data_IF_830951791698
#
_entry.id   IF_830951791698
#
_cell.length_a   1.000
_cell.length_b   1.000
_cell.length_c   1.000
_cell.angle_alpha   90.00
_cell.angle_beta   90.00
_cell.angle_gamma   90.00
#
_symmetry.space_group_name_H-M   'P 1'
#
loop_
_entity.id
_entity.type
_entity.pdbx_description
1 polymer ?
#
# COMPACT_ATOMS: atom_id res chain seq x y z
N UNK A 1 -46.70 -42.85 40.08
CA UNK A 1 -46.69 -42.36 38.59
C UNK A 1 -45.75 -41.64 38.65
N UNK A 2 -44.53 -40.89 38.50
CA UNK A 2 -43.34 -40.27 38.47
C UNK A 2 -43.06 -39.53 37.87
N UNK A 3 -43.25 -38.27 37.53
CA UNK A 3 -42.84 -37.58 36.20
C UNK A 3 -41.58 -37.51 36.95
N UNK A 4 -40.60 -37.73 35.57
CA UNK A 4 -39.33 -36.79 35.63
C UNK A 4 -39.21 -35.90 34.45
N UNK A 5 -39.06 -34.86 35.16
CA UNK A 5 -38.42 -33.68 35.14
C UNK A 5 -36.93 -33.68 34.64
N UNK A 6 -36.80 -33.48 32.98
CA UNK A 6 -36.04 -32.63 32.40
C UNK A 6 -35.67 -31.68 32.14
N UNK A 7 -34.19 -30.89 32.82
CA UNK A 7 -34.38 -29.72 32.89
C UNK A 7 -32.79 -29.95 31.43
N UNK A 8 -33.10 -29.44 30.03
CA UNK A 8 -32.76 -28.92 29.18
C UNK A 8 -31.76 -27.83 29.56
N UNK A 9 -30.55 -27.58 29.40
CA UNK A 9 -29.58 -26.73 29.70
C UNK A 9 -29.26 -26.31 28.56
N UNK A 10 -29.49 -25.37 28.23
CA UNK A 10 -29.23 -24.44 26.95
C UNK A 10 -27.53 -23.37 27.13
N UNK A 11 -27.02 -24.30 26.53
CA UNK A 11 -25.57 -23.69 26.71
C UNK A 11 -25.34 -22.49 25.59
N UNK A 12 -25.72 -21.02 26.17
CA UNK A 12 -25.58 -20.12 25.18
C UNK A 12 -23.80 -20.10 24.92
N UNK A 13 -23.85 -20.12 23.57
CA UNK A 13 -22.27 -20.04 23.35
C UNK A 13 -21.81 -18.60 22.80
N UNK A 14 -21.33 -17.47 23.47
CA UNK A 14 -21.34 -16.38 23.28
C UNK A 14 -19.70 -16.57 22.10
N UNK A 15 -20.27 -16.45 20.70
CA UNK A 15 -19.15 -16.20 19.54
C UNK A 15 -18.47 -14.70 20.10
N UNK A 16 -17.65 -14.49 20.82
CA UNK A 16 -16.85 -13.45 20.67
C UNK A 16 -16.34 -12.84 19.56
N UNK A 17 -16.91 -12.08 18.56
CA UNK A 17 -15.80 -11.08 17.34
C UNK A 17 -15.32 -11.08 17.67
N UNK A 18 -14.03 -11.27 17.66
CA UNK A 18 -12.66 -10.96 17.62
C UNK A 18 -12.70 -9.92 16.34
N UNK A 19 -12.85 -8.53 16.88
CA UNK A 19 -12.67 -7.88 15.90
C UNK A 19 -11.14 -7.64 15.83
N UNK A 20 -10.39 -8.13 14.87
CA UNK A 20 -9.11 -7.34 14.95
C UNK A 20 -8.95 -6.06 14.04
N UNK A 21 -8.74 -5.34 15.20
CA UNK A 21 -8.04 -3.96 14.92
C UNK A 21 -6.99 -3.78 14.09
N UNK A 22 -6.76 -3.27 12.94
CA UNK A 22 -5.91 -3.26 12.34
C UNK A 22 -4.86 -2.20 12.90
N UNK A 23 -4.15 -3.16 13.28
CA UNK A 23 -2.73 -2.42 14.13
C UNK A 23 -2.05 -1.26 13.40
N UNK A 24 -2.04 -0.12 13.33
CA UNK A 24 -1.38 0.85 13.17
C UNK A 24 0.04 0.21 13.22
N UNK A 25 0.88 0.41 12.06
CA UNK A 25 2.40 0.28 11.74
C UNK A 25 2.71 1.79 10.93
N UNK A 26 3.81 1.71 12.33
CA UNK A 26 4.62 2.69 11.45
C UNK A 26 6.26 2.12 11.26
N UNK A 27 6.70 2.61 9.85
CA UNK A 27 8.13 2.34 9.40
C UNK A 27 9.33 3.66 9.05
N UNK A 28 9.97 3.95 9.14
CA UNK A 28 10.45 4.96 8.80
C UNK A 28 12.19 3.96 7.97
N UNK A 29 12.82 5.40 7.90
CA UNK A 29 13.95 5.24 7.17
C UNK A 29 14.87 6.17 6.27
N UNK A 30 15.66 5.80 5.14
CA UNK A 30 15.91 6.99 4.07
C UNK A 30 15.74 6.44 2.95
N UNK A 31 15.19 7.58 2.10
CA UNK A 31 14.98 7.58 0.68
C UNK A 31 16.23 7.75 0.09
N UNK A 32 17.04 7.49 -0.70
CA UNK A 32 18.36 7.68 -1.83
C UNK A 32 17.94 7.45 -3.10
N UNK A 33 18.11 8.51 -3.67
CA UNK A 33 17.52 9.04 -5.21
C UNK A 33 18.78 8.40 -5.89
N UNK A 34 18.41 7.31 -6.65
CA UNK A 34 19.05 6.93 -7.78
C UNK A 34 19.24 7.08 -9.23
N UNK A 35 20.34 7.92 -9.78
CA UNK A 35 20.56 8.76 -11.13
C UNK A 35 19.33 9.67 -11.64
N UNK A 36 19.58 10.05 -12.38
CA UNK A 36 18.51 11.31 -12.88
C UNK A 36 18.68 12.71 -12.00
N UNK A 37 17.51 13.10 -12.07
CA UNK A 37 16.93 14.46 -11.33
C UNK A 37 17.09 14.10 -10.07
N UNK A 38 17.23 13.00 -9.32
CA UNK A 38 16.98 12.72 -8.22
C UNK A 38 18.36 12.21 -7.71
N UNK A 39 19.08 11.90 -8.17
CA UNK A 39 20.77 11.41 -7.88
C UNK A 39 21.36 11.91 -7.12
N UNK A 40 21.91 11.21 -6.05
CA UNK A 40 22.01 11.96 -4.67
C UNK A 40 20.97 12.30 -3.70
N UNK A 41 20.11 12.64 -3.83
CA UNK A 41 18.85 13.22 -3.12
C UNK A 41 18.61 12.17 -1.58
N UNK A 42 18.98 12.53 -0.62
CA UNK A 42 18.75 11.68 0.53
C UNK A 42 17.41 13.17 1.61
N UNK A 43 16.85 11.80 1.64
CA UNK A 43 15.53 12.45 2.79
C UNK A 43 15.09 11.53 3.67
N UNK A 44 14.62 11.51 4.86
CA UNK A 44 14.38 10.44 5.58
C UNK A 44 12.61 10.56 5.62
N UNK A 45 11.66 9.39 5.59
CA UNK A 45 10.67 8.91 5.07
C UNK A 45 10.19 8.57 6.57
N UNK A 46 8.62 8.17 6.82
CA UNK A 46 7.94 8.27 7.43
C UNK A 46 6.75 7.85 6.68
N UNK A 47 6.13 5.87 7.17
CA UNK A 47 5.23 5.40 6.42
C UNK A 47 4.65 4.97 7.68
N UNK A 48 3.05 5.46 7.74
CA UNK A 48 1.99 4.86 8.57
C UNK A 48 0.72 4.02 8.57
N UNK A 49 0.76 2.80 8.24
CA UNK A 49 0.05 1.96 7.62
C UNK A 49 -1.17 1.96 9.07
N UNK A 50 -2.51 2.10 8.43
CA UNK A 50 -3.94 2.17 9.14
C UNK A 50 -4.51 1.05 8.79
N UNK A 51 -4.91 0.39 7.56
CA UNK A 51 -5.69 0.20 6.93
C UNK A 51 -4.59 -0.90 6.20
N UNK A 52 -5.32 -2.16 5.43
CA UNK A 52 -4.89 -3.02 4.27
C UNK A 52 -6.07 -2.84 3.43
N UNK A 53 -5.60 -3.10 2.07
CA UNK A 53 -7.32 -3.82 1.25
C UNK A 53 -7.30 -5.30 1.30
N UNK A 54 -8.02 -5.53 1.43
CA UNK A 54 -8.60 -7.00 1.77
C UNK A 54 -8.32 -7.70 0.49
N UNK A 55 -7.99 -9.12 0.86
CA UNK A 55 -7.88 -10.31 -0.39
C UNK A 55 -8.84 -9.61 -1.37
N UNK A 56 -10.17 -9.54 -1.18
CA UNK A 56 -11.37 -9.65 -1.79
C UNK A 56 -11.24 -8.52 -2.46
N UNK A 57 -10.38 -7.23 -2.01
CA UNK A 57 -10.60 -5.97 -2.35
C UNK A 57 -9.46 -5.87 -3.69
N UNK A 58 -8.33 -6.75 -3.25
CA UNK A 58 -7.17 -7.01 -3.60
C UNK A 58 -7.45 -7.55 -5.46
N UNK A 59 -8.44 -8.83 -5.37
CA UNK A 59 -8.92 -9.13 -6.68
C UNK A 59 -10.35 -8.47 -7.09
N UNK A 60 -11.26 -7.43 -6.57
CA UNK A 60 -11.95 -6.24 -7.39
C UNK A 60 -10.87 -5.39 -8.18
N UNK A 61 -9.72 -4.89 -7.16
CA UNK A 61 -8.89 -3.53 -7.81
C UNK A 61 -8.00 -4.25 -9.15
N UNK A 62 -7.73 -5.52 -9.23
CA UNK A 62 -7.06 -5.81 -10.33
C UNK A 62 -7.95 -5.92 -11.51
N UNK A 63 -9.07 -6.78 -11.40
CA UNK A 63 -10.15 -6.72 -12.46
C UNK A 63 -10.55 -5.30 -12.49
N UNK A 64 -10.89 -4.24 -12.42
CA UNK A 64 -11.01 -2.72 -12.34
C UNK A 64 -9.83 -2.44 -13.48
N UNK A 65 -8.81 -2.49 -13.02
CA UNK A 65 -7.27 -2.46 -14.04
C UNK A 65 -7.42 -3.26 -15.30
N UNK A 66 -7.80 -4.43 -15.08
CA UNK A 66 -7.77 -5.51 -16.35
C UNK A 66 -8.71 -4.98 -17.17
N UNK A 67 -9.76 -4.70 -16.42
CA UNK A 67 -10.68 -4.01 -17.97
C UNK A 67 -11.38 -2.75 -18.60
N UNK A 68 -10.49 -1.80 -17.39
CA UNK A 68 -10.57 -0.34 -17.04
C UNK A 68 -9.59 0.32 -17.52
N UNK A 69 -8.03 0.17 -17.23
CA UNK A 69 -7.01 0.51 -16.53
C UNK A 69 -6.70 1.55 -15.78
N UNK A 70 -5.54 1.88 -15.75
CA UNK A 70 -5.21 2.75 -14.17
C UNK A 70 -6.48 3.78 -14.15
N UNK A 71 -6.47 4.42 -15.27
CA UNK A 71 -8.09 5.35 -14.29
C UNK A 71 -8.68 4.92 -13.92
N UNK A 72 -9.60 3.82 -13.87
CA UNK A 72 -10.40 2.95 -13.57
C UNK A 72 -10.42 2.75 -12.26
N UNK A 73 -8.58 1.93 -11.95
CA UNK A 73 -8.76 1.82 -10.69
C UNK A 73 -8.40 3.08 -9.89
N UNK A 74 -7.62 3.89 -9.91
CA UNK A 74 -7.69 5.58 -9.61
C UNK A 74 -8.73 5.79 -9.03
N UNK A 75 -9.73 6.06 -9.52
CA UNK A 75 -11.17 6.20 -9.43
C UNK A 75 -11.83 5.19 -8.05
N UNK A 76 -11.67 3.90 -8.56
CA UNK A 76 -12.28 3.10 -7.37
C UNK A 76 -11.59 2.84 -5.87
N UNK A 77 -9.52 3.57 -5.85
CA UNK A 77 -9.23 3.44 -4.98
C UNK A 77 -8.92 4.87 -4.02
N UNK A 78 -9.41 5.90 -4.90
CA UNK A 78 -8.83 7.29 -4.53
C UNK A 78 -9.81 7.45 -3.77
N UNK A 79 -10.82 7.45 -2.79
CA UNK A 79 -11.27 7.48 -1.30
C UNK A 79 -10.86 7.09 -0.14
N UNK A 80 -10.13 5.77 -0.27
CA UNK A 80 -9.44 5.10 0.45
C UNK A 80 -8.58 5.59 0.96
N UNK A 81 -8.63 5.84 2.70
CA UNK A 81 -7.41 6.54 3.53
C UNK A 81 -6.97 5.00 4.73
N UNK A 82 -6.17 4.60 3.78
CA UNK A 82 -5.51 3.51 4.84
C UNK A 82 -3.76 3.49 5.43
N UNK A 83 -3.71 5.33 5.05
CA UNK A 83 -2.35 5.32 6.19
C UNK A 83 -1.49 6.39 5.30
N UNK A 84 -0.36 6.69 5.89
CA UNK A 84 -0.27 8.31 4.98
C UNK A 84 1.74 7.68 4.54
N UNK A 85 2.18 8.11 3.68
CA UNK A 85 3.14 8.42 3.32
C UNK A 85 3.98 9.69 3.34
N UNK A 86 5.06 10.23 3.44
CA UNK A 86 5.68 11.24 3.86
C UNK A 86 7.56 11.19 3.88
N UNK A 87 7.70 12.41 2.64
CA UNK A 87 9.31 12.56 3.04
C UNK A 87 9.74 13.74 3.82
N UNK A 88 10.62 13.77 4.43
CA UNK A 88 11.42 14.84 5.48
C UNK A 88 11.29 16.15 4.16
N UNK A 89 10.31 17.31 5.08
CA UNK A 89 10.57 18.67 4.44
C UNK A 89 9.07 18.50 3.36
N UNK A 90 8.46 17.62 3.09
CA UNK A 90 7.42 17.18 2.19
C UNK A 90 5.95 17.07 3.20
N UNK A 91 4.70 17.57 2.30
CA UNK A 91 3.34 17.45 2.66
C UNK A 91 3.28 15.72 2.38
N UNK A 92 2.51 14.87 3.45
CA UNK A 92 2.65 13.26 3.01
C UNK A 92 1.59 12.95 2.14
N UNK A 93 1.52 11.52 1.93
CA UNK A 93 0.25 11.40 0.97
C UNK A 93 -0.40 10.52 1.34
N UNK A 94 -1.81 10.69 1.47
CA UNK A 94 -2.54 9.67 1.66
C UNK A 94 -2.45 8.10 1.00
N UNK A 95 -2.44 6.94 1.26
CA UNK A 95 -2.65 5.55 1.03
C UNK A 95 -3.93 5.27 0.52
N UNK A 96 -3.86 4.87 -1.03
CA UNK A 96 -5.15 4.63 -1.46
C UNK A 96 -5.07 2.86 -1.54
N UNK A 97 -4.52 2.21 -1.91
CA UNK A 97 -4.12 0.74 -1.40
C UNK A 97 -2.93 0.60 -1.27
N UNK A 98 -3.64 -0.88 0.12
CA UNK A 98 -2.12 -1.34 0.88
C UNK A 98 -2.33 -2.99 0.88
N UNK A 99 -1.51 -3.50 0.07
CA UNK A 99 -1.43 -5.12 -0.47
C UNK A 99 -0.58 -5.45 0.84
N UNK A 100 -0.47 -6.89 1.13
CA UNK A 100 0.66 -7.36 1.72
C UNK A 100 0.79 -8.79 1.83
N UNK A 101 1.96 -9.49 2.10
CA UNK A 101 2.07 -10.65 1.34
C UNK A 101 2.93 -11.52 2.05
N UNK A 102 3.16 -12.53 2.91
CA UNK A 102 4.00 -13.09 3.94
C UNK A 102 4.55 -14.41 2.86
N UNK A 103 6.08 -14.60 2.79
CA UNK A 103 6.46 -15.57 1.88
C UNK A 103 6.30 -16.48 3.84
N UNK A 104 6.94 -18.16 2.97
CA UNK A 104 6.97 -19.30 4.15
C UNK A 104 7.90 -18.90 5.27
N UNK A 105 9.20 -18.05 5.10
CA UNK A 105 10.18 -17.51 5.88
C UNK A 105 10.24 -16.82 6.47
N UNK A 106 8.67 -15.81 6.48
CA UNK A 106 8.17 -15.05 7.52
C UNK A 106 8.36 -13.68 6.81
N UNK A 107 8.91 -13.40 5.33
CA UNK A 107 9.50 -12.19 5.09
C UNK A 107 8.03 -11.37 4.75
N UNK A 108 8.00 -10.51 4.40
CA UNK A 108 6.97 -9.81 4.50
C UNK A 108 6.96 -8.29 3.21
N UNK A 109 6.39 -8.74 2.55
CA UNK A 109 6.32 -8.17 0.78
C UNK A 109 4.94 -7.17 0.93
N UNK A 110 5.11 -5.68 1.43
CA UNK A 110 4.40 -4.68 1.21
C UNK A 110 4.27 -3.75 -0.22
N UNK A 111 3.04 -3.84 -1.06
CA UNK A 111 2.86 -2.99 -1.62
C UNK A 111 1.82 -1.77 -2.01
N UNK A 112 2.17 -0.43 -1.50
CA UNK A 112 1.34 0.43 -1.67
C UNK A 112 1.33 1.40 -3.09
N UNK A 113 0.13 1.46 -3.59
CA UNK A 113 -0.15 2.91 -4.02
C UNK A 113 -1.09 4.02 -3.42
N UNK A 114 -0.59 5.40 -3.75
CA UNK A 114 -1.10 6.29 -3.62
C UNK A 114 -0.96 7.19 -4.61
N UNK A 115 -2.35 7.92 -4.94
CA UNK A 115 -2.35 9.37 -5.68
C UNK A 115 -1.42 10.11 -5.88
N UNK A 116 -0.62 10.36 -6.95
CA UNK A 116 0.41 11.73 -6.58
C UNK A 116 -0.70 13.11 -6.38
N UNK A 117 0.50 14.13 -6.73
CA UNK A 117 0.13 15.32 -7.02
C UNK A 117 0.67 15.68 -8.04
N UNK A 118 -0.03 16.00 -9.08
CA UNK A 118 -0.03 16.64 -10.17
C UNK A 118 0.60 17.78 -10.47
N UNK A 119 1.13 18.20 -10.45
CA UNK A 119 1.73 20.10 -10.42
C UNK A 119 0.88 20.96 -11.64
N UNK A 120 0.06 22.14 -11.16
CA UNK A 120 -0.59 22.81 -12.52
C UNK A 120 0.23 22.99 -13.90
N UNK A 121 1.45 22.91 -13.43
CA UNK A 121 1.80 23.37 -14.63
C UNK A 121 1.97 21.48 -15.72
N UNK A 122 2.04 20.58 -15.04
CA UNK A 122 2.33 19.25 -15.97
C UNK A 122 0.30 19.39 -16.75
N UNK A 123 -0.69 19.13 -15.99
CA UNK A 123 -1.72 19.66 -16.32
C UNK A 123 -2.10 20.32 -17.35
N UNK A 124 -1.32 21.89 -17.11
CA UNK A 124 -1.75 22.73 -18.38
C UNK A 124 -0.53 22.77 -19.46
N UNK A 125 -0.14 21.78 -19.28
CA UNK A 125 0.68 21.82 -20.65
C UNK A 125 0.85 20.56 -21.08
N UNK A 126 0.18 19.27 -20.65
CA UNK A 126 -0.11 18.69 -21.07
C UNK A 126 1.06 17.05 -21.19
N UNK A 127 1.68 17.79 -19.77
CA UNK A 127 3.46 17.23 -19.34
C UNK A 127 3.03 15.22 -19.79
N UNK A 128 3.66 14.36 -20.41
CA UNK A 128 3.23 12.64 -20.31
C UNK A 128 3.24 12.21 -19.05
N UNK A 129 3.97 13.09 -18.20
CA UNK A 129 3.94 12.60 -16.58
C UNK A 129 2.90 12.35 -16.31
N UNK A 130 1.41 12.87 -16.53
CA UNK A 130 0.19 12.94 -16.49
C UNK A 130 -0.53 11.42 -16.28
N UNK A 131 0.41 10.76 -17.63
CA UNK A 131 -0.24 9.18 -17.56
C UNK A 131 0.76 8.76 -16.25
N UNK A 132 1.02 9.31 -15.37
CA UNK A 132 1.98 8.01 -14.33
C UNK A 132 1.30 8.74 -13.28
N UNK A 133 -0.29 8.75 -12.63
CA UNK A 133 -1.27 9.05 -11.81
C UNK A 133 -0.76 8.47 -10.25
N UNK A 134 0.05 7.71 -10.12
CA UNK A 134 0.27 7.12 -8.92
C UNK A 134 1.96 7.13 -8.61
N UNK A 135 1.96 6.99 -7.37
CA UNK A 135 3.20 7.11 -6.17
C UNK A 135 3.04 5.53 -6.09
N UNK A 136 4.18 4.93 -6.64
CA UNK A 136 4.48 3.06 -6.09
C UNK A 136 5.19 3.69 -4.92
N UNK A 137 5.02 2.24 -3.75
CA UNK A 137 6.62 2.07 -2.43
C UNK A 137 6.09 0.56 -2.53
N UNK A 138 7.44 -0.35 -2.33
CA UNK A 138 7.64 -1.84 -1.89
C UNK A 138 8.27 -1.89 -0.54
N UNK A 139 7.97 -2.58 0.02
CA UNK A 139 8.84 -2.68 0.76
C UNK A 139 8.93 -4.35 0.61
N UNK A 140 10.27 -4.88 1.58
CA UNK A 140 10.62 -6.32 1.69
C UNK A 140 11.33 -5.86 3.17
N UNK A 141 10.43 -7.15 4.21
CA UNK A 141 10.71 -6.91 5.47
C UNK A 141 11.30 -8.35 5.97
N UNK A 142 11.84 -8.03 7.22
CA UNK A 142 12.30 -9.24 7.70
C UNK A 142 11.27 -9.69 9.04
N UNK A 143 10.95 -10.57 9.97
CA UNK A 143 9.81 -10.77 10.37
C UNK A 143 10.35 -9.64 12.11
N UNK A 144 11.47 -8.67 11.77
CA UNK A 144 11.49 -8.09 12.63
C UNK A 144 11.05 -6.78 12.02
N UNK A 145 10.59 -6.91 11.20
CA UNK A 145 9.97 -5.45 10.57
C UNK A 145 10.97 -4.50 10.14
N UNK A 146 12.20 -5.02 9.80
CA UNK A 146 13.74 -4.77 8.86
C UNK A 146 13.69 -5.14 8.10
N UNK A 147 14.02 -3.92 6.84
CA UNK A 147 14.60 -4.24 5.59
C UNK A 147 14.84 -3.32 4.88
N UNK A 148 14.69 -3.21 3.32
CA UNK A 148 14.63 -2.34 2.46
C UNK A 148 13.15 -2.30 1.55
N UNK A 149 13.37 -1.13 0.71
CA UNK A 149 12.29 -0.89 -0.56
C UNK A 149 12.39 0.21 -1.69
N UNK A 150 11.29 -0.21 -2.29
CA UNK A 150 11.50 0.93 -3.72
C UNK A 150 10.71 2.21 -3.33
N UNK A 151 10.63 3.35 -3.81
CA UNK A 151 9.66 4.07 -4.24
C UNK A 151 9.76 4.58 -5.43
N UNK A 152 8.87 4.78 -6.53
CA UNK A 152 8.54 5.19 -7.34
C UNK A 152 7.51 6.66 -7.60
N UNK A 153 8.22 7.73 -7.63
CA UNK A 153 7.17 9.13 -7.42
C UNK A 153 6.57 9.10 -8.31
N UNK A 154 6.52 8.51 -9.67
CA UNK A 154 5.68 8.84 -11.03
C UNK A 154 5.24 7.26 -11.61
N UNK A 155 4.51 6.38 -11.12
CA UNK A 155 3.76 5.10 -11.62
C UNK A 155 3.21 5.16 -12.55
N UNK A 156 3.04 4.50 -13.49
CA UNK A 156 1.83 3.71 -14.07
C UNK A 156 1.90 2.49 -13.99
N UNK A 157 0.72 2.01 -13.78
CA UNK A 157 -0.06 0.44 -13.52
C UNK A 157 -0.78 0.13 -14.33
N UNK A 158 -0.48 -0.95 -14.84
CA UNK A 158 -1.09 -1.45 -16.56
C UNK A 158 -1.30 -3.19 -15.94
N UNK A 159 -2.56 -4.03 -16.24
CA UNK A 159 -2.91 -5.13 -16.38
C UNK A 159 -2.17 -5.76 -17.44
N UNK A 160 -1.09 -6.96 -17.96
CA UNK A 160 -0.57 -7.37 -19.00
C UNK A 160 -0.23 -8.52 -18.94
N UNK A 161 -0.67 -9.61 -19.44
CA UNK A 161 -0.22 -11.26 -19.54
C UNK A 161 -0.39 -11.21 -18.20
N UNK A 162 -1.48 -11.37 -17.89
CA UNK A 162 -2.53 -11.91 -16.68
C UNK A 162 -1.21 -11.73 -14.96
N UNK A 163 -0.62 -10.81 -15.16
CA UNK A 163 0.25 -9.89 -14.74
C UNK A 163 0.08 -8.10 -13.86
N UNK A 164 0.07 -7.94 -12.88
CA UNK A 164 0.55 -6.31 -12.77
C UNK A 164 1.95 -5.52 -13.26
N UNK A 165 1.73 -5.00 -13.99
CA UNK A 165 2.69 -4.12 -14.19
C UNK A 165 3.11 -2.67 -13.94
N UNK A 166 4.38 -2.45 -12.82
CA UNK A 166 4.41 -0.41 -12.51
C UNK A 166 5.57 -0.21 -13.78
N UNK A 167 5.39 0.77 -14.66
CA UNK A 167 6.28 1.73 -15.08
C UNK A 167 6.81 2.99 -14.41
N UNK A 168 7.68 3.33 -14.27
CA UNK A 168 8.51 4.37 -14.04
C UNK A 168 8.36 5.74 -15.07
N UNK A 169 8.13 6.84 -14.42
CA UNK A 169 8.10 7.74 -15.92
C UNK A 169 9.72 8.74 -15.74
N UNK A 170 10.50 7.17 -16.44
CA UNK A 170 11.70 8.12 -16.83
C UNK A 170 12.94 8.14 -15.94
N UNK A 171 12.00 8.26 -14.60
CA UNK A 171 12.83 8.49 -13.33
C UNK A 171 13.54 7.46 -12.58
N UNK A 172 14.81 7.27 -12.70
CA UNK A 172 15.15 5.79 -11.60
C UNK A 172 14.47 5.46 -10.40
N UNK A 173 13.64 4.84 -9.98
CA UNK A 173 13.49 3.98 -8.44
C UNK A 173 14.14 4.48 -7.42
N UNK A 174 13.80 5.21 -6.51
CA UNK A 174 14.41 5.51 -4.94
C UNK A 174 14.33 4.62 -4.53
N UNK A 175 15.91 4.21 -3.87
CA UNK A 175 15.74 3.58 -3.01
C UNK A 175 15.29 3.40 -1.41
N UNK A 176 14.58 2.77 -0.75
CA UNK A 176 14.29 3.32 0.91
C UNK A 176 15.12 1.87 1.39
N UNK A 177 16.10 2.73 2.10
CA UNK A 177 17.05 2.07 2.74
C UNK A 177 17.01 1.73 4.86
N UNK A 178 17.35 0.89 5.14
CA UNK A 178 17.35 1.32 6.20
C UNK A 178 16.11 1.34 7.29
N UNK A 179 14.97 0.53 6.31
CA UNK A 179 13.57 0.34 6.77
C UNK A 179 13.45 -0.54 8.27
N UNK A 180 12.54 1.01 8.94
CA UNK A 180 12.34 -0.40 10.25
C UNK A 180 10.82 -0.19 10.90
N UNK A 181 10.53 -0.64 11.48
CA UNK A 181 9.25 -0.98 12.22
C UNK A 181 9.96 0.20 12.92
N UNK A 182 8.99 0.99 13.70
CA UNK A 182 8.97 1.70 15.52
C UNK A 182 7.90 0.69 15.74
N UNK A 183 8.36 0.35 17.04
CA UNK A 183 7.61 -0.14 18.22
C UNK A 183 6.48 1.28 19.19
#
# INVERSE_FOLDING_TARGET
>A
MRLKRCAILGALILAAATYAHAQTETYTGTMVGIGGRMGGVTRSFTLTITGRSSDSEVQRDVAILAEGGQDALLRAVGDKSLGRFSLSGQLGRQLNFVSETTSSNGDRRIIILFERWLNLYEVRYGARSVDYPFGYVELVLDRAGRGEGTFIPAARVRFRNNQVEVENFGIYPARLAGVRRRG
#
